data_IF_325763755027
#
_entry.id   IF_325763755027
#
_cell.length_a   1.000
_cell.length_b   1.000
_cell.length_c   1.000
_cell.angle_alpha   90.00
_cell.angle_beta   90.00
_cell.angle_gamma   90.00
#
_symmetry.space_group_name_H-M   'P 1'
#
loop_
_entity.id
_entity.type
_entity.pdbx_description
1 polymer ?
#
# COMPACT_ATOMS: atom_id res chain seq x y z
N UNK A 1 -25.66 -27.01 6.75
CA UNK A 1 -25.73 -25.19 7.63
C UNK A 1 -26.00 -24.34 7.05
N UNK A 2 -27.41 -23.97 7.63
CA UNK A 2 -27.85 -22.36 7.17
C UNK A 2 -27.36 -21.47 7.86
N UNK A 3 -26.73 -20.71 7.12
CA UNK A 3 -25.47 -19.60 7.95
C UNK A 3 -26.92 -18.48 7.82
N UNK A 4 -26.99 -17.84 9.55
CA UNK A 4 -27.93 -17.35 10.05
C UNK A 4 -27.51 -15.68 10.07
N UNK A 5 -26.52 -15.09 9.22
CA UNK A 5 -25.99 -14.01 9.19
C UNK A 5 -27.03 -13.37 7.92
N UNK A 6 -27.33 -11.54 8.41
CA UNK A 6 -28.14 -10.85 7.68
C UNK A 6 -27.40 -10.88 6.15
N UNK A 7 -28.24 -11.06 5.09
CA UNK A 7 -27.86 -10.50 3.31
C UNK A 7 -27.56 -9.33 3.47
N UNK A 8 -28.17 -8.27 4.43
CA UNK A 8 -28.71 -6.49 3.86
C UNK A 8 -28.85 -5.64 5.23
N UNK A 9 -27.84 -4.71 5.00
CA UNK A 9 -28.22 -3.42 6.24
C UNK A 9 -29.42 -3.57 7.25
N UNK A 10 -29.18 -3.48 8.35
CA UNK A 10 -30.55 -3.33 9.20
C UNK A 10 -31.36 -2.04 8.69
N UNK A 11 -30.47 -0.91 8.55
CA UNK A 11 -31.04 0.90 8.05
C UNK A 11 -31.43 0.60 6.78
N UNK A 12 -30.89 -0.49 6.02
CA UNK A 12 -31.18 0.03 4.64
C UNK A 12 -30.56 -0.98 3.50
N UNK A 13 -32.14 -1.76 3.52
CA UNK A 13 -32.08 -2.53 2.53
C UNK A 13 -31.21 -3.01 1.45
N UNK A 14 -31.49 -2.10 0.84
CA UNK A 14 -30.09 -1.56 -0.47
C UNK A 14 -28.94 -2.05 -0.23
N UNK A 15 -28.63 -1.96 1.02
CA UNK A 15 -27.12 -2.28 0.98
C UNK A 15 -26.81 -3.85 1.50
N UNK A 16 -26.17 -4.85 0.57
CA UNK A 16 -25.67 -5.97 0.78
C UNK A 16 -24.51 -6.11 1.40
N UNK A 17 -24.75 -6.93 2.57
CA UNK A 17 -23.70 -7.29 3.30
C UNK A 17 -22.78 -8.40 3.11
N UNK A 18 -21.34 -8.69 2.64
CA UNK A 18 -20.30 -9.62 2.80
C UNK A 18 -19.63 -9.85 3.72
N UNK A 19 -19.28 -11.05 3.71
CA UNK A 19 -18.42 -11.71 5.11
C UNK A 19 -17.18 -12.65 4.86
N UNK A 20 -17.24 -12.68 3.55
CA UNK A 20 -15.73 -13.45 2.91
C UNK A 20 -14.26 -12.39 2.94
N UNK A 21 -13.35 -13.26 3.06
CA UNK A 21 -12.10 -12.18 3.16
C UNK A 21 -11.70 -11.86 1.78
N UNK A 22 -12.09 -12.67 0.61
CA UNK A 22 -12.16 -12.41 -0.89
C UNK A 22 -13.47 -11.87 -1.48
N UNK A 23 -13.34 -10.92 -2.15
CA UNK A 23 -14.19 -10.29 -3.20
C UNK A 23 -13.90 -10.59 -4.13
N UNK A 24 -14.33 -11.10 -5.37
CA UNK A 24 -14.02 -10.64 -6.75
C UNK A 24 -12.36 -11.18 -7.04
N UNK A 25 -12.01 -12.21 -6.19
CA UNK A 25 -10.48 -12.52 -6.33
C UNK A 25 -9.49 -11.62 -5.47
N UNK A 26 -10.07 -10.54 -5.01
CA UNK A 26 -9.11 -9.54 -4.23
C UNK A 26 -9.80 -9.72 -2.95
N UNK A 27 -8.35 -9.86 -1.90
CA UNK A 27 -8.46 -10.08 -0.72
C UNK A 27 -8.60 -8.37 -0.14
N UNK A 28 -10.07 -8.74 0.99
CA UNK A 28 -10.30 -7.30 1.20
C UNK A 28 -10.12 -7.47 3.05
N UNK A 29 -10.07 -6.18 3.45
CA UNK A 29 -9.27 -6.41 5.16
C UNK A 29 -10.81 -6.64 6.02
N UNK A 30 -11.56 -7.45 5.85
CA UNK A 30 -12.67 -7.93 6.49
C UNK A 30 -11.93 -8.65 7.74
N UNK A 31 -12.17 -7.56 9.16
CA UNK A 31 -12.31 -8.13 10.19
C UNK A 31 -13.50 -7.84 11.02
N UNK A 32 -13.33 -9.44 11.68
CA UNK A 32 -14.41 -9.85 12.31
C UNK A 32 -15.11 -8.64 13.50
N UNK A 33 -14.33 -7.84 14.12
CA UNK A 33 -14.54 -6.90 15.03
C UNK A 33 -15.67 -5.64 14.67
N UNK A 34 -15.15 -4.83 13.28
CA UNK A 34 -16.07 -4.39 12.49
C UNK A 34 -17.14 -4.65 11.83
N UNK A 35 -17.58 -5.73 11.86
CA UNK A 35 -18.35 -6.33 10.91
C UNK A 35 -18.17 -6.19 9.53
N UNK A 36 -19.84 -7.35 9.26
CA UNK A 36 -19.50 -7.37 7.61
C UNK A 36 -19.06 -6.14 6.83
N UNK A 37 -18.55 -6.31 5.81
CA UNK A 37 -18.12 -5.36 4.68
C UNK A 37 -19.57 -4.84 4.03
N UNK A 38 -19.57 -3.77 2.98
CA UNK A 38 -21.23 -3.47 2.03
C UNK A 38 -20.23 -4.03 0.82
N UNK A 39 -21.26 -5.14 0.32
CA UNK A 39 -20.83 -5.36 -0.98
C UNK A 39 -21.36 -4.59 -2.29
N UNK A 40 -21.76 -3.70 -2.30
CA UNK A 40 -22.13 -2.68 -3.10
C UNK A 40 -21.37 -1.27 -3.21
N UNK A 41 -20.35 -1.36 -1.48
CA UNK A 41 -18.98 -0.39 -2.14
C UNK A 41 -17.80 -1.09 -2.54
N UNK A 42 -17.80 -2.40 -2.26
CA UNK A 42 -16.72 -3.14 -2.73
C UNK A 42 -16.58 -3.34 -4.30
N UNK A 43 -18.27 -3.47 -4.75
CA UNK A 43 -18.41 -3.63 -6.42
C UNK A 43 -17.68 -2.01 -7.07
N UNK A 44 -18.63 -1.25 -6.35
CA UNK A 44 -17.83 0.15 -6.59
C UNK A 44 -16.66 0.16 -6.86
N UNK A 45 -15.64 0.26 -6.25
CA UNK A 45 -14.53 -0.19 -6.05
C UNK A 45 -13.43 -0.68 -6.55
N UNK A 46 -13.72 -2.27 -6.64
CA UNK A 46 -12.90 -2.77 -7.99
C UNK A 46 -13.51 -2.62 -9.40
N UNK A 47 -14.70 -1.93 -9.36
CA UNK A 47 -14.95 -1.11 -10.74
C UNK A 47 -14.29 -0.17 -10.83
N UNK A 48 -13.71 0.78 -10.13
CA UNK A 48 -13.02 1.75 -10.55
C UNK A 48 -11.70 1.82 -10.19
N UNK A 49 -11.16 0.43 -9.90
CA UNK A 49 -9.88 0.35 -9.72
C UNK A 49 -9.84 -0.49 -11.30
N UNK A 50 -10.34 -1.50 -11.22
CA UNK A 50 -10.33 -1.85 -13.16
C UNK A 50 -10.21 -0.43 -14.51
N UNK A 51 -11.01 0.37 -14.15
CA UNK A 51 -11.46 1.35 -14.69
C UNK A 51 -9.51 2.67 -14.58
N UNK A 52 -9.84 2.80 -13.79
CA UNK A 52 -8.36 3.49 -13.49
C UNK A 52 -6.85 2.61 -14.02
N UNK A 53 -6.70 1.04 -13.79
CA UNK A 53 -5.80 0.17 -14.64
C UNK A 53 -5.94 0.39 -15.95
N UNK A 54 -7.05 0.57 -16.42
CA UNK A 54 -7.64 0.24 -17.89
C UNK A 54 -7.23 1.50 -18.52
N UNK A 55 -7.36 2.46 -17.99
CA UNK A 55 -6.95 3.85 -18.48
C UNK A 55 -5.95 4.33 -18.21
N UNK A 56 -4.67 3.85 -17.46
CA UNK A 56 -3.41 3.87 -17.09
C UNK A 56 -2.60 3.56 -17.65
N UNK A 57 -2.64 2.30 -18.38
CA UNK A 57 -2.18 1.40 -18.94
C UNK A 57 -0.31 1.44 -19.07
N UNK A 58 -0.08 2.47 -18.43
CA UNK A 58 1.34 2.90 -18.26
C UNK A 58 1.98 3.37 -16.90
N UNK A 59 1.20 3.56 -16.25
CA UNK A 59 1.35 4.75 -14.91
C UNK A 59 1.22 3.08 -13.70
N UNK A 60 2.81 3.08 -13.44
CA UNK A 60 3.28 2.28 -11.95
C UNK A 60 2.69 3.33 -10.98
N UNK A 61 1.96 2.91 -9.97
CA UNK A 61 1.16 3.44 -8.37
C UNK A 61 1.81 1.88 -7.89
N UNK A 62 2.50 2.79 -7.21
CA UNK A 62 3.31 2.25 -5.66
C UNK A 62 3.11 2.63 -4.53
N UNK A 63 2.75 2.29 -3.52
CA UNK A 63 2.93 2.88 -2.39
C UNK A 63 4.07 2.20 -1.59
N UNK A 64 5.10 3.34 -1.57
CA UNK A 64 5.99 3.09 -0.25
C UNK A 64 5.91 3.72 1.36
N UNK A 65 6.14 2.66 2.15
CA UNK A 65 6.18 3.36 3.28
C UNK A 65 7.18 3.19 3.79
N UNK A 66 8.45 4.50 4.47
CA UNK A 66 9.42 4.59 4.41
C UNK A 66 9.42 4.73 5.91
N UNK A 67 10.21 3.30 6.59
CA UNK A 67 11.13 3.44 8.12
C UNK A 67 12.41 3.84 8.01
N UNK A 68 12.15 4.53 9.11
CA UNK A 68 13.80 4.74 9.73
C UNK A 68 13.98 3.61 10.42
N UNK A 69 15.22 2.81 10.04
CA UNK A 69 15.84 1.79 10.90
C UNK A 69 15.63 1.54 12.54
N UNK A 70 14.99 0.45 13.10
CA UNK A 70 14.33 0.51 14.53
C UNK A 70 15.58 0.46 15.32
N UNK A 71 16.78 0.66 14.85
CA UNK A 71 17.87 0.36 15.82
C UNK A 71 18.25 2.28 15.80
N UNK A 72 18.07 3.00 15.02
CA UNK A 72 18.05 4.26 14.87
C UNK A 72 17.38 5.03 16.20
N UNK A 73 18.31 5.46 16.76
CA UNK A 73 17.64 6.68 18.23
C UNK A 73 17.01 8.26 16.98
N UNK A 74 16.38 8.71 17.60
CA UNK A 74 16.17 10.29 17.34
C UNK A 74 16.95 11.42 17.41
N UNK A 75 17.69 11.76 16.42
CA UNK A 75 18.43 12.56 16.31
C UNK A 75 17.70 13.76 15.84
N UNK A 76 18.83 14.67 15.70
CA UNK A 76 18.03 15.96 14.84
C UNK A 76 17.89 15.86 13.58
N UNK A 77 18.35 14.90 13.19
CA UNK A 77 17.73 14.51 11.44
C UNK A 77 16.36 14.56 11.21
N UNK A 78 16.10 13.77 12.31
CA UNK A 78 14.60 13.70 12.20
C UNK A 78 13.33 14.63 12.62
N UNK A 79 14.36 15.76 12.91
CA UNK A 79 13.65 17.25 13.44
C UNK A 79 13.17 17.87 12.50
N UNK A 80 13.57 17.95 11.00
CA UNK A 80 13.43 18.56 10.17
C UNK A 80 13.27 17.28 8.24
N UNK A 81 12.82 17.96 7.49
CA UNK A 81 13.01 17.02 5.94
C UNK A 81 13.79 17.49 5.42
N UNK A 82 15.11 17.41 5.92
CA UNK A 82 16.35 17.36 5.04
C UNK A 82 16.92 16.29 4.54
N UNK A 83 16.70 15.03 5.10
CA UNK A 83 16.53 13.57 5.00
C UNK A 83 15.91 13.01 4.05
N UNK A 84 14.78 13.27 3.90
CA UNK A 84 13.37 13.15 3.19
C UNK A 84 13.60 13.48 1.82
N UNK A 85 14.11 15.02 1.63
CA UNK A 85 14.38 16.26 0.60
C UNK A 85 15.17 15.55 0.07
N UNK A 86 16.22 14.67 0.45
CA UNK A 86 17.51 14.16 -0.20
C UNK A 86 16.69 13.13 -1.05
N UNK A 87 16.35 11.74 0.08
CA UNK A 87 16.12 10.49 -0.13
C UNK A 87 15.03 10.86 -1.87
N UNK A 88 14.28 11.78 -1.89
CA UNK A 88 13.04 12.09 -2.93
C UNK A 88 14.32 12.35 -4.13
N UNK A 89 15.08 13.80 -3.95
CA UNK A 89 15.87 13.63 -4.78
C UNK A 89 16.44 12.60 -5.39
N UNK A 90 17.65 12.01 -5.03
CA UNK A 90 18.21 10.68 -5.14
C UNK A 90 17.31 8.91 -5.64
N UNK A 91 15.88 9.36 -5.27
CA UNK A 91 15.23 8.35 -5.82
C UNK A 91 14.44 8.84 -7.10
N UNK A 92 14.14 10.45 -7.64
CA UNK A 92 13.60 10.94 -8.55
C UNK A 92 15.14 10.62 -9.64
N UNK A 93 15.88 10.52 -9.73
CA UNK A 93 17.32 10.29 -10.06
C UNK A 93 17.43 9.33 -10.58
N UNK A 94 17.26 8.09 -9.62
CA UNK A 94 17.59 6.70 -9.93
C UNK A 94 16.29 6.53 -10.68
N UNK A 95 14.97 6.61 -10.65
CA UNK A 95 14.31 6.44 -11.54
C UNK A 95 14.28 6.98 -12.92
N UNK A 96 14.85 8.03 -13.27
CA UNK A 96 14.97 8.54 -14.79
C UNK A 96 15.68 8.02 -15.00
N UNK A 97 17.16 7.22 -14.48
CA UNK A 97 17.97 6.78 -15.23
C UNK A 97 18.16 5.58 -15.37
N UNK A 98 16.90 4.75 -14.77
CA UNK A 98 16.66 3.19 -15.02
C UNK A 98 15.31 2.97 -15.65
N UNK A 99 14.82 4.03 -16.32
CA UNK A 99 14.07 3.61 -17.55
C UNK A 99 15.27 4.00 -18.72
N UNK A 100 16.32 3.37 -18.34
CA UNK A 100 17.21 3.30 -19.54
C UNK A 100 18.60 1.85 -18.96
N UNK A 101 18.03 1.09 -18.07
CA UNK A 101 18.75 0.00 -17.51
C UNK A 101 18.05 -0.87 -16.50
N UNK A 102 17.61 -2.11 -16.55
CA UNK A 102 16.95 -3.23 -16.17
C UNK A 102 17.44 -2.97 -14.37
N UNK A 103 16.86 -3.17 -13.29
CA UNK A 103 16.58 -2.96 -11.93
C UNK A 103 17.64 -4.54 -11.77
N UNK A 104 18.72 -4.37 -10.83
CA UNK A 104 18.72 -4.91 -9.69
C UNK A 104 19.09 -4.03 -8.27
N UNK A 105 17.91 -4.23 -7.62
CA UNK A 105 18.05 -3.55 -6.60
C UNK A 105 18.67 -4.89 -5.32
N UNK A 106 19.90 -4.71 -4.74
CA UNK A 106 20.59 -5.26 -3.39
C UNK A 106 20.58 -4.33 -2.88
N UNK A 107 19.80 -4.19 -1.58
CA UNK A 107 19.75 -3.53 -0.76
C UNK A 107 20.45 -4.64 0.61
N UNK A 108 21.88 -4.49 0.34
CA UNK A 108 23.04 -5.42 1.49
C UNK A 108 24.06 -4.25 2.66
N UNK A 109 23.67 -4.40 3.59
CA UNK A 109 24.35 -3.70 4.32
C UNK A 109 26.18 -3.71 4.45
N UNK A 110 26.79 -2.87 4.98
CA UNK A 110 27.98 -2.68 4.98
C UNK A 110 27.81 -2.54 6.37
N UNK A 111 29.20 -2.93 7.33
CA UNK A 111 29.46 -2.98 9.03
C UNK A 111 30.30 -1.86 8.90
N UNK A 112 29.59 -0.38 9.67
CA UNK A 112 30.58 0.62 9.68
C UNK A 112 29.77 2.49 8.59
N UNK A 113 29.01 1.86 8.03
CA UNK A 113 28.38 3.43 7.28
C UNK A 113 26.95 4.11 8.40
N UNK A 114 27.56 5.17 8.95
CA UNK A 114 26.99 5.89 9.54
C UNK A 114 25.94 6.33 9.04
N UNK A 115 25.79 6.38 7.76
CA UNK A 115 24.40 7.03 7.07
C UNK A 115 23.09 6.04 7.40
N UNK A 116 21.91 6.90 8.27
CA UNK A 116 20.56 6.95 7.92
C UNK A 116 20.52 5.52 6.64
N UNK A 117 20.16 4.69 6.76
CA UNK A 117 19.21 3.59 5.62
C UNK A 117 17.54 3.76 5.67
N UNK A 118 16.74 4.17 4.79
CA UNK A 118 15.60 4.26 4.46
C UNK A 118 15.25 3.01 3.66
N UNK A 119 14.47 2.11 4.39
CA UNK A 119 14.17 0.52 3.91
C UNK A 119 12.90 0.83 3.33
N UNK A 120 13.13 0.29 1.98
CA UNK A 120 11.88 0.50 1.20
C UNK A 120 11.10 -0.59 1.11
N UNK A 121 10.10 -1.14 1.76
CA UNK A 121 9.37 -2.12 1.39
C UNK A 121 7.77 -1.89 0.38
N UNK A 122 7.96 -2.50 -0.45
CA UNK A 122 7.14 -2.78 -2.10
C UNK A 122 6.39 -3.82 -1.71
N UNK A 123 5.04 -4.05 -1.36
CA UNK A 123 4.23 -4.77 -0.62
C UNK A 123 3.00 -4.88 -2.21
#
# INVERSE_FOLDING_TARGET
MISTQRLRHQDNDKLCLHYDNYYEGFEVQQKLEYGPLVKNYLKATVNEIIAAVNSQQRILIFRADLHFPQWMLPSGMHQNNEVLSTFFRYFKYEIKNLAALTFLFFATSGPGSRTPVISLTIT
#
